data_IF_695227739283
#
_entry.id   IF_695227739283
#
_cell.length_a   1.000
_cell.length_b   1.000
_cell.length_c   1.000
_cell.angle_alpha   90.00
_cell.angle_beta   90.00
_cell.angle_gamma   90.00
#
_symmetry.space_group_name_H-M   'P 1'
#
loop_
_entity.id
_entity.type
_entity.pdbx_description
1 polymer ?
#
# COMPACT_ATOMS: atom_id res chain seq x y z
N UNK A 1 -17.61 32.57 -15.96
CA UNK A 1 -16.66 31.38 -15.81
C UNK A 1 -16.26 31.20 -14.65
N UNK A 2 -16.84 30.12 -13.83
CA UNK A 2 -16.25 29.59 -12.72
C UNK A 2 -14.92 28.52 -12.99
N UNK A 3 -14.01 28.89 -12.32
CA UNK A 3 -12.74 27.47 -12.72
C UNK A 3 -13.36 26.57 -11.79
N UNK A 4 -13.20 25.25 -12.25
CA UNK A 4 -13.38 23.91 -11.85
C UNK A 4 -11.84 23.93 -11.13
N UNK A 5 -11.99 24.11 -9.72
CA UNK A 5 -11.10 23.73 -8.82
C UNK A 5 -11.42 22.31 -8.17
N UNK A 6 -11.43 21.37 -8.50
CA UNK A 6 -12.27 20.20 -7.80
C UNK A 6 -11.23 19.92 -6.69
N UNK A 7 -11.96 20.08 -5.55
CA UNK A 7 -11.23 19.45 -4.22
C UNK A 7 -10.35 18.20 -4.66
N UNK A 8 -9.29 18.25 -4.20
CA UNK A 8 -8.22 17.05 -4.27
C UNK A 8 -8.76 16.28 -3.29
N UNK A 9 -9.64 16.34 -2.27
CA UNK A 9 -9.42 15.56 -1.19
C UNK A 9 -10.02 13.89 -1.44
N UNK A 10 -10.42 13.66 -2.68
CA UNK A 10 -11.11 12.21 -3.29
C UNK A 10 -9.71 11.55 -3.80
N UNK A 11 -8.21 12.22 -4.52
CA UNK A 11 -7.62 11.44 -5.08
C UNK A 11 -6.71 10.55 -4.08
N UNK A 12 -6.95 9.33 -4.67
CA UNK A 12 -6.00 8.01 -3.73
C UNK A 12 -5.51 6.91 -4.10
N UNK A 13 -4.50 6.24 -3.53
CA UNK A 13 -3.41 5.05 -4.45
C UNK A 13 -4.60 4.10 -3.50
N UNK A 14 -4.59 2.91 -4.15
CA UNK A 14 -5.33 2.17 -3.59
C UNK A 14 -4.36 0.61 -4.03
N UNK A 15 -4.13 0.18 -3.13
CA UNK A 15 -3.44 -1.03 -2.98
C UNK A 15 -3.54 -2.33 -2.19
N UNK A 16 -3.51 -3.32 -2.03
CA UNK A 16 -3.68 -4.93 -1.70
C UNK A 16 -2.39 -5.42 -0.60
N UNK A 17 -2.84 -5.48 0.48
CA UNK A 17 -2.25 -6.43 1.58
C UNK A 17 -2.34 -7.64 2.02
N UNK A 18 -1.35 -8.40 1.60
CA UNK A 18 -1.09 -10.12 2.43
C UNK A 18 -0.18 -9.98 3.49
N UNK A 19 -1.05 -10.10 4.66
CA UNK A 19 0.10 -10.52 5.58
C UNK A 19 -0.32 -12.04 6.38
N UNK A 20 0.64 -12.53 5.92
CA UNK A 20 0.28 -14.20 6.60
C UNK A 20 1.50 -14.83 7.67
N UNK A 21 1.54 -15.37 8.46
CA UNK A 21 2.49 -15.92 9.62
C UNK A 21 3.88 -17.18 9.06
N UNK A 22 5.03 -16.82 8.53
CA UNK A 22 5.75 -17.75 8.04
C UNK A 22 7.08 -17.80 9.04
N UNK A 23 7.47 -18.79 9.41
CA UNK A 23 8.08 -19.19 10.31
C UNK A 23 8.50 -18.64 11.81
N UNK A 24 7.36 -18.15 12.17
CA UNK A 24 7.04 -17.24 13.64
C UNK A 24 7.30 -15.87 13.66
N UNK A 25 7.17 -15.41 12.12
CA UNK A 25 7.53 -14.11 11.48
C UNK A 25 6.41 -13.95 10.97
N UNK A 26 5.70 -12.47 11.14
CA UNK A 26 4.88 -11.99 9.83
C UNK A 26 5.16 -11.40 8.53
N UNK A 27 5.06 -11.86 7.52
CA UNK A 27 5.20 -11.18 5.95
C UNK A 27 3.83 -10.36 5.88
N UNK A 28 4.62 -9.02 5.31
CA UNK A 28 3.01 -8.47 4.75
C UNK A 28 3.75 -8.26 3.25
N UNK A 29 3.34 -8.62 2.48
CA UNK A 29 3.24 -8.26 0.78
C UNK A 29 2.51 -7.31 0.28
N UNK A 30 2.87 -5.90 -0.35
CA UNK A 30 2.11 -5.17 -1.30
C UNK A 30 1.95 -5.93 -2.39
N UNK A 31 0.63 -5.91 -2.92
CA UNK A 31 0.69 -6.73 -4.57
C UNK A 31 0.78 -6.27 -5.03
N UNK A 32 0.52 -4.75 -5.01
CA UNK A 32 0.39 -4.12 -6.61
C UNK A 32 2.14 -3.54 -7.07
N UNK A 33 2.97 -3.28 -5.73
CA UNK A 33 4.10 -2.62 -5.80
C UNK A 33 5.35 -3.61 -5.74
N UNK A 34 4.90 -4.84 -5.37
CA UNK A 34 5.72 -5.95 -4.95
C UNK A 34 6.98 -5.50 -3.79
N UNK A 35 6.14 -5.03 -2.65
CA UNK A 35 6.97 -4.95 -1.64
C UNK A 35 6.69 -5.28 -0.35
N UNK A 36 7.97 -5.82 0.68
CA UNK A 36 7.67 -7.01 1.20
C UNK A 36 8.12 -6.49 2.56
N UNK A 37 7.77 -6.75 3.74
CA UNK A 37 8.08 -6.47 5.06
C UNK A 37 7.69 -7.40 6.16
N UNK A 38 9.29 -7.60 6.59
CA UNK A 38 8.42 -8.87 7.95
C UNK A 38 9.62 -8.15 9.35
N UNK A 39 8.16 -8.75 9.94
CA UNK A 39 8.13 -8.55 11.53
C UNK A 39 7.70 -9.73 12.61
N UNK A 40 8.04 -9.38 13.58
CA UNK A 40 7.20 -10.25 14.61
C UNK A 40 6.16 -10.25 15.02
N UNK A 41 5.31 -9.05 14.77
CA UNK A 41 3.42 -8.93 14.79
C UNK A 41 3.14 -8.95 13.65
N UNK A 42 1.93 -8.79 13.55
CA UNK A 42 0.94 -8.64 12.26
C UNK A 42 0.90 -7.18 11.67
N UNK A 43 0.76 -6.53 13.33
CA UNK A 43 0.33 -4.72 13.34
C UNK A 43 1.87 -4.30 13.05
N UNK A 44 2.98 -4.56 12.88
CA UNK A 44 4.51 -4.48 13.14
C UNK A 44 4.87 -4.33 11.74
N UNK A 45 4.63 -5.52 11.03
CA UNK A 45 4.52 -5.54 9.56
C UNK A 45 3.42 -5.25 8.63
N UNK A 46 2.51 -4.43 8.75
CA UNK A 46 1.54 -3.83 8.25
C UNK A 46 2.22 -2.23 8.81
N UNK A 47 2.63 -1.69 9.60
CA UNK A 47 3.39 -0.55 9.60
C UNK A 47 4.85 -0.06 8.85
N UNK A 48 5.44 -0.92 8.60
CA UNK A 48 6.66 -1.51 7.66
C UNK A 48 5.83 -1.46 6.52
N UNK A 49 5.43 -2.11 6.00
CA UNK A 49 5.30 -2.32 4.42
C UNK A 49 4.58 -1.16 4.59
N UNK A 50 3.36 -0.27 5.25
CA UNK A 50 2.94 0.82 4.85
C UNK A 50 4.33 1.95 4.43
N UNK A 51 5.21 2.23 5.38
CA UNK A 51 6.17 2.79 5.71
C UNK A 51 6.97 2.64 4.04
N UNK A 52 7.40 1.11 3.42
CA UNK A 52 7.58 1.50 2.34
C UNK A 52 6.96 1.91 1.28
N UNK A 53 5.80 1.57 1.41
CA UNK A 53 4.61 1.71 0.07
C UNK A 53 4.91 3.64 0.16
N UNK A 54 4.54 3.90 1.00
CA UNK A 54 4.71 5.83 1.21
C UNK A 54 6.05 6.00 0.82
N UNK A 55 7.09 5.22 1.05
CA UNK A 55 8.24 5.86 0.49
C UNK A 55 8.22 5.84 -0.80
N UNK A 56 8.52 4.59 -1.51
CA UNK A 56 7.87 4.44 -2.93
C UNK A 56 6.89 4.83 -3.66
N UNK A 57 5.83 5.28 -3.24
CA UNK A 57 5.22 6.26 -4.18
C UNK A 57 5.51 7.46 -3.87
N UNK A 58 5.63 8.19 -2.58
CA UNK A 58 6.52 9.42 -3.14
C UNK A 58 8.03 9.48 -3.66
N UNK A 59 8.79 8.44 -3.70
CA UNK A 59 10.13 8.94 -4.82
C UNK A 59 9.44 8.62 -5.95
N UNK A 60 8.37 8.02 -6.26
CA UNK A 60 7.97 7.60 -7.90
C UNK A 60 7.40 9.04 -8.15
N UNK A 61 6.65 9.82 -7.61
CA UNK A 61 6.03 11.06 -7.88
C UNK A 61 6.91 12.47 -7.98
N UNK A 62 7.74 12.05 -6.85
CA UNK A 62 9.03 13.38 -6.52
C UNK A 62 9.79 12.85 -7.91
N UNK A 63 10.17 12.15 -8.54
CA UNK A 63 11.17 11.81 -9.40
C UNK A 63 10.47 11.76 -10.59
N UNK A 64 9.43 11.76 -11.54
CA UNK A 64 8.64 11.58 -12.27
C UNK A 64 8.28 10.40 -12.84
N UNK A 65 8.71 9.20 -11.82
CA UNK A 65 8.75 8.08 -11.74
C UNK A 65 7.88 6.89 -12.07
N UNK A 66 6.45 7.80 -12.29
CA UNK A 66 5.33 6.65 -12.19
C UNK A 66 5.34 5.47 -12.62
N UNK A 67 6.18 5.34 -14.44
CA UNK A 67 6.14 4.15 -15.47
C UNK A 67 6.48 2.76 -14.33
N UNK A 68 7.56 3.28 -13.32
CA UNK A 68 8.14 1.78 -12.48
C UNK A 68 7.44 2.24 -11.10
N UNK A 69 6.25 2.80 -10.61
CA UNK A 69 5.56 2.41 -9.51
C UNK A 69 5.20 1.41 -9.56
N UNK A 70 4.33 1.05 -10.62
CA UNK A 70 3.41 -0.61 -10.30
C UNK A 70 4.65 -1.78 -10.80
N UNK A 71 4.74 -2.70 -9.92
CA UNK A 71 5.32 -4.01 -9.86
C UNK A 71 4.63 -4.72 -9.69
N UNK A 72 3.53 -5.52 -9.97
CA UNK A 72 3.15 -6.68 -9.41
C UNK A 72 3.10 -7.76 -8.64
N UNK A 73 3.35 -7.98 -7.32
CA UNK A 73 3.56 -9.33 -7.21
C UNK A 73 3.25 -10.72 -7.62
N UNK A 74 4.25 -11.82 -7.52
CA UNK A 74 4.03 -13.17 -7.84
C UNK A 74 2.14 -13.58 -7.77
N UNK A 75 1.96 -13.95 -9.01
CA UNK A 75 0.54 -14.66 -9.20
C UNK A 75 0.12 -15.75 -7.86
N UNK A 76 0.77 -16.31 -7.34
CA UNK A 76 1.07 -16.96 -6.20
C UNK A 76 0.16 -16.57 -5.50
N UNK A 77 1.05 -15.08 -4.86
CA UNK A 77 0.57 -14.23 -3.54
C UNK A 77 -0.88 -13.88 -4.06
N UNK A 78 -1.05 -13.29 -4.94
CA UNK A 78 -2.53 -12.73 -5.83
C UNK A 78 -3.71 -13.80 -4.98
N UNK A 79 -3.48 -15.61 -5.71
CA UNK A 79 -4.14 -16.45 -5.04
C UNK A 79 -4.64 -16.32 -4.42
N UNK A 80 -3.28 -16.45 -3.11
CA UNK A 80 -3.15 -15.99 -1.82
C UNK A 80 -4.58 -15.12 -0.90
N UNK A 81 -3.79 -13.83 -1.26
CA UNK A 81 -4.98 -12.80 -1.27
C UNK A 81 -6.58 -12.88 -1.31
N UNK A 82 -6.62 -13.40 -2.68
CA UNK A 82 -8.17 -13.73 -2.89
C UNK A 82 -8.68 -15.12 -2.51
N UNK A 83 -8.36 -15.83 -1.54
CA UNK A 83 -8.68 -16.92 -0.67
C UNK A 83 -9.38 -16.17 0.65
N UNK A 84 -8.88 -15.02 0.57
CA UNK A 84 -9.22 -14.58 1.97
C UNK A 84 -10.65 -13.44 2.01
N UNK A 85 -11.85 -14.44 3.00
CA UNK A 85 -13.28 -13.98 2.80
C UNK A 85 -13.28 -12.06 3.05
N UNK A 86 -12.35 -11.57 4.19
CA UNK A 86 -12.45 -9.96 4.41
C UNK A 86 -11.31 -9.25 4.09
N UNK A 87 -11.29 -8.36 3.61
CA UNK A 87 -10.34 -7.04 4.05
C UNK A 87 -10.47 -5.88 4.21
N UNK A 88 -9.81 -5.83 5.34
CA UNK A 88 -9.69 -4.44 6.25
C UNK A 88 -9.27 -2.94 5.65
N UNK A 89 -10.05 -2.09 5.04
CA UNK A 89 -9.47 -1.24 4.12
C UNK A 89 -9.29 -0.13 5.31
N UNK A 90 -7.87 0.44 5.25
CA UNK A 90 -7.38 1.36 6.22
C UNK A 90 -7.05 2.95 5.07
N UNK A 91 -6.79 3.70 5.73
CA UNK A 91 -6.77 5.29 4.85
C UNK A 91 -5.37 6.08 5.82
N UNK A 92 -4.28 6.38 5.15
CA UNK A 92 -3.00 6.66 5.54
C UNK A 92 -3.23 7.95 4.72
N UNK A 93 -2.35 8.72 5.43
CA UNK A 93 -1.91 9.89 4.94
C UNK A 93 -0.84 10.14 4.17
N UNK A 94 -0.14 10.11 2.88
CA UNK A 94 0.81 10.36 2.23
C UNK A 94 1.67 11.52 2.80
N UNK A 95 2.88 11.58 3.17
CA UNK A 95 3.92 12.39 3.43
C UNK A 95 4.96 12.49 2.58
N UNK A 96 5.54 14.11 1.69
CA UNK A 96 6.05 14.03 0.88
C UNK A 96 7.51 14.33 1.76
N UNK A 97 8.38 13.51 1.69
CA UNK A 97 9.52 14.04 2.47
C UNK A 97 10.60 14.15 1.64
N UNK A 98 10.23 14.17 0.27
CA UNK A 98 11.49 14.62 -0.65
C UNK A 98 10.81 16.15 -1.11
N UNK A 99 12.15 16.80 -1.35
CA UNK A 99 11.54 18.11 -2.54
C UNK A 99 10.58 18.13 -3.73
N UNK A 100 9.29 19.11 -3.24
CA UNK A 100 8.94 18.94 -4.52
C UNK A 100 9.64 19.46 -5.81
N UNK A 101 9.60 18.57 -6.67
CA UNK A 101 9.18 19.35 -8.46
C UNK A 101 8.51 19.72 -8.50
N UNK A 102 8.09 20.72 -9.40
CA UNK A 102 7.12 21.71 -9.66
C UNK A 102 5.63 21.00 -10.29
N UNK A 103 5.99 19.80 -10.85
CA UNK A 103 5.21 19.15 -11.45
C UNK A 103 4.21 17.91 -10.70
N UNK A 104 4.57 17.17 -9.64
CA UNK A 104 4.49 15.64 -9.20
C UNK A 104 3.03 16.40 -8.12
N UNK A 105 2.07 16.30 -8.22
CA UNK A 105 1.03 16.56 -7.30
C UNK A 105 0.76 14.71 -6.26
N UNK A 106 1.17 14.93 -5.73
CA UNK A 106 1.15 13.26 -5.18
C UNK A 106 0.11 13.61 -4.29
N UNK A 107 -0.73 12.07 -4.05
CA UNK A 107 -2.09 11.56 -3.60
C UNK A 107 -1.72 12.07 -2.18
N UNK A 108 -2.79 12.85 -1.69
CA UNK A 108 -2.96 13.12 -0.19
C UNK A 108 -3.36 12.16 0.67
N UNK A 109 -4.15 10.77 -0.38
CA UNK A 109 -4.43 9.51 0.50
C UNK A 109 -3.49 8.03 0.30
N UNK A 110 -3.46 7.15 0.66
CA UNK A 110 -3.09 5.59 0.43
C UNK A 110 -4.62 4.46 1.36
N UNK A 111 -4.97 3.63 0.46
CA UNK A 111 -5.79 2.94 0.60
C UNK A 111 -5.54 1.90 0.62
N UNK A 112 -5.48 1.34 2.17
CA UNK A 112 -4.99 -0.16 1.92
C UNK A 112 -5.75 -1.45 2.02
N UNK A 113 -5.97 -2.47 1.30
CA UNK A 113 -6.68 -3.48 2.09
C UNK A 113 -6.01 -4.70 2.15
N UNK A 114 -6.55 -4.93 3.43
CA UNK A 114 -5.56 -5.72 4.18
C UNK A 114 -5.96 -7.29 4.70
N UNK A 115 -5.60 -8.44 4.00
CA UNK A 115 -5.72 -9.38 4.56
C UNK A 115 -4.99 -10.02 5.32
N UNK A 116 -5.38 -10.90 6.55
CA UNK A 116 -4.87 -11.55 7.45
C UNK A 116 -5.23 -12.83 8.05
N UNK A 117 -5.15 -13.98 7.22
CA UNK A 117 -5.50 -15.07 7.03
C UNK A 117 -4.79 -15.79 8.67
N UNK A 118 -5.89 -15.97 9.22
CA UNK A 118 -5.29 -16.60 10.52
C UNK A 118 -6.67 -15.78 11.84
N UNK A 119 -5.96 -14.41 11.52
CA UNK A 119 -7.36 -13.59 12.68
C UNK A 119 -8.71 -13.62 12.86
N UNK A 120 -9.13 -13.86 11.29
CA UNK A 120 -10.51 -13.91 11.01
C UNK A 120 -10.89 -15.09 10.46
N UNK A 121 -10.31 -16.10 10.58
CA UNK A 121 -10.88 -16.93 9.77
C UNK A 121 -11.23 -18.50 11.01
N UNK A 122 -12.06 -18.28 11.77
CA UNK A 122 -12.72 -19.12 12.40
C UNK A 122 -13.26 -20.44 11.46
N UNK A 123 -12.40 -21.51 11.41
CA UNK A 123 -12.76 -22.74 10.87
C UNK A 123 -13.73 -23.32 12.00
#
# INVERSE_FOLDING_TARGET
>A
MTSLGEKSEDISISVNILIKEEDGMYVAHCLELDVVAVSKTPDQAQREVISLICAQVDYAFSNNNLNNLYHPAPPEVWTEFFKCKEQIARKYKLQSGFKKSIESILPPWLIANTCQPGKLCHV
#
